data_IF_573411755115
#
_entry.id   IF_573411755115
#
_cell.length_a   1.000
_cell.length_b   1.000
_cell.length_c   1.000
_cell.angle_alpha   90.00
_cell.angle_beta   90.00
_cell.angle_gamma   90.00
#
_symmetry.space_group_name_H-M   'P 1'
#
loop_
_entity.id
_entity.type
_entity.pdbx_description
1 polymer ?
#
# COMPACT_ATOMS: atom_id res chain seq x y z
N UNK A 1 -20.00 -9.05 17.53
CA UNK A 1 -18.43 -10.17 16.71
C UNK A 1 -18.98 -11.66 17.17
N UNK A 2 -18.98 -12.19 16.37
CA UNK A 2 -19.08 -13.68 16.16
C UNK A 2 -17.84 -14.32 16.10
N UNK A 3 -17.40 -15.54 17.25
CA UNK A 3 -16.37 -15.98 17.06
C UNK A 3 -16.33 -17.34 16.00
N UNK A 4 -14.99 -16.95 15.26
CA UNK A 4 -14.40 -18.36 14.01
C UNK A 4 -13.31 -18.86 14.06
N UNK A 5 -14.01 -19.99 14.02
CA UNK A 5 -12.49 -21.32 14.13
C UNK A 5 -11.20 -20.49 13.50
N UNK A 6 -10.29 -20.49 14.20
CA UNK A 6 -8.90 -20.08 13.84
C UNK A 6 -8.82 -20.05 12.20
N UNK A 7 -9.07 -21.46 11.78
CA UNK A 7 -8.68 -22.04 10.29
C UNK A 7 -9.57 -21.31 9.36
N UNK A 8 -10.70 -20.65 9.55
CA UNK A 8 -11.19 -20.27 9.01
C UNK A 8 -11.27 -18.67 8.80
N UNK A 9 -10.63 -18.09 9.79
CA UNK A 9 -10.17 -16.32 10.68
C UNK A 9 -9.29 -16.75 9.23
N UNK A 10 -8.12 -17.49 9.21
CA UNK A 10 -7.02 -17.17 8.72
C UNK A 10 -6.89 -17.23 7.19
N UNK A 11 -7.83 -17.95 6.91
CA UNK A 11 -8.34 -18.20 5.07
C UNK A 11 -8.84 -17.25 4.70
N UNK A 12 -9.25 -16.29 5.57
CA UNK A 12 -10.10 -14.96 4.58
C UNK A 12 -9.21 -14.00 5.31
N UNK A 13 -7.73 -14.15 5.69
CA UNK A 13 -7.05 -13.02 5.40
C UNK A 13 -6.01 -13.04 3.82
N UNK A 14 -5.63 -11.69 3.83
CA UNK A 14 -5.08 -11.29 2.26
C UNK A 14 -3.58 -12.48 2.45
N UNK A 15 -3.82 -13.55 1.30
CA UNK A 15 -2.49 -14.50 1.28
C UNK A 15 -1.50 -13.76 0.01
N UNK A 16 -1.86 -12.45 -0.33
CA UNK A 16 -0.96 -11.79 -1.61
C UNK A 16 -0.65 -10.19 -1.08
N UNK A 17 0.28 -10.00 -0.81
CA UNK A 17 0.65 -8.39 -0.60
C UNK A 17 1.27 -7.48 -1.72
N UNK A 18 1.03 -6.48 -1.72
CA UNK A 18 1.39 -5.61 -2.86
C UNK A 18 0.89 -3.97 -2.58
N UNK A 19 1.94 -3.32 -3.10
CA UNK A 19 2.13 -2.20 -2.93
C UNK A 19 2.51 -1.27 -4.26
N UNK A 20 2.59 0.00 -4.50
CA UNK A 20 2.85 0.77 -5.62
C UNK A 20 2.85 1.98 -4.73
N UNK A 21 4.19 2.46 -5.53
CA UNK A 21 4.85 4.17 -5.08
C UNK A 21 4.71 4.86 -6.73
N UNK A 22 4.92 6.27 -6.28
CA UNK A 22 4.93 7.22 -7.55
C UNK A 22 6.44 7.77 -7.30
N UNK A 23 7.16 8.13 -8.41
CA UNK A 23 8.05 9.03 -8.44
C UNK A 23 8.07 10.25 -9.06
N UNK A 24 8.02 11.07 -8.51
CA UNK A 24 7.53 12.39 -9.01
C UNK A 24 8.61 13.21 -9.22
N UNK A 25 8.86 14.29 -9.92
CA UNK A 25 9.99 15.01 -10.19
C UNK A 25 9.47 16.57 -10.63
N UNK A 26 9.74 17.84 -10.41
CA UNK A 26 9.48 19.21 -10.79
C UNK A 26 10.91 19.15 -11.80
N UNK A 27 10.62 20.85 -12.06
CA UNK A 27 11.21 21.42 -13.49
C UNK A 27 12.31 21.19 -12.99
N UNK A 28 13.01 21.40 -12.18
CA UNK A 28 14.46 21.27 -11.30
C UNK A 28 15.14 20.17 -11.10
N UNK A 29 14.18 18.96 -11.52
CA UNK A 29 14.62 17.30 -11.43
C UNK A 29 14.78 17.25 -9.61
N UNK A 30 14.15 18.02 -8.72
CA UNK A 30 13.96 17.21 -7.57
C UNK A 30 12.90 15.96 -7.42
N UNK A 31 12.53 15.48 -6.18
CA UNK A 31 12.16 14.36 -5.75
C UNK A 31 11.14 15.06 -4.77
N UNK A 32 9.87 14.22 -4.93
CA UNK A 32 8.90 14.49 -3.77
C UNK A 32 9.51 13.31 -2.85
N UNK A 33 9.34 13.87 -1.52
CA UNK A 33 9.13 13.13 -0.91
C UNK A 33 8.70 13.32 0.49
N UNK A 34 7.68 11.98 0.92
CA UNK A 34 6.91 12.49 2.06
C UNK A 34 7.84 12.08 3.64
N UNK A 35 7.16 12.39 4.81
CA UNK A 35 7.81 12.24 6.08
C UNK A 35 6.48 11.53 6.51
N UNK A 36 5.99 10.33 7.05
CA UNK A 36 4.88 10.29 7.42
C UNK A 36 4.96 10.17 9.32
N UNK A 37 4.21 10.55 9.37
CA UNK A 37 3.79 10.57 11.68
C UNK A 37 4.32 9.08 11.92
N UNK A 38 4.12 8.40 11.33
CA UNK A 38 4.64 6.99 11.47
C UNK A 38 5.47 5.94 11.16
N UNK A 39 6.64 6.87 10.81
CA UNK A 39 7.97 6.40 10.80
C UNK A 39 9.35 7.66 10.62
N UNK A 40 10.45 7.16 11.04
CA UNK A 40 11.37 8.14 11.97
C UNK A 40 12.12 8.34 10.50
N UNK A 41 11.99 7.83 8.89
CA UNK A 41 12.33 8.37 8.26
C UNK A 41 11.27 8.95 6.70
N UNK A 42 12.00 9.61 6.26
CA UNK A 42 11.34 10.19 4.57
C UNK A 42 10.98 8.95 3.73
N UNK A 43 10.04 9.20 3.46
CA UNK A 43 9.64 8.09 2.08
C UNK A 43 9.51 8.54 0.66
N UNK A 44 8.99 7.51 -0.19
CA UNK A 44 8.45 7.77 -1.40
C UNK A 44 6.94 7.88 -1.43
N UNK A 45 6.52 8.93 -1.82
CA UNK A 45 4.58 8.59 -1.79
C UNK A 45 4.21 7.24 -2.49
N UNK A 46 3.47 6.56 -1.78
CA UNK A 46 3.17 5.29 -2.20
C UNK A 46 1.79 4.89 -0.92
N UNK A 47 1.34 3.47 -1.13
CA UNK A 47 0.44 2.88 -0.58
C UNK A 47 0.55 1.11 -1.01
N UNK A 48 -0.82 0.46 0.52
CA UNK A 48 -0.32 -0.65 -0.08
C UNK A 48 -2.05 -1.21 -1.03
N UNK A 49 -2.19 -1.95 -1.79
CA UNK A 49 -2.82 -2.06 -2.77
C UNK A 49 -4.30 -3.21 -1.71
N UNK A 50 -5.50 -2.43 -2.08
CA UNK A 50 -6.06 -3.44 -1.59
C UNK A 50 -6.99 -4.75 -2.27
N UNK A 51 -7.48 -5.39 -2.16
CA UNK A 51 -8.37 -6.66 -2.71
C UNK A 51 -9.00 -5.78 -3.93
N UNK A 52 -8.98 -6.18 -4.93
CA UNK A 52 -9.77 -5.82 -6.15
C UNK A 52 -9.21 -4.27 -6.58
N UNK A 53 -8.12 -3.60 -6.24
CA UNK A 53 -7.38 -2.44 -6.50
C UNK A 53 -6.54 -3.09 -7.57
N UNK A 54 -6.43 -4.11 -7.99
CA UNK A 54 -4.88 -4.15 -9.26
C UNK A 54 -4.91 -3.56 -9.97
N UNK A 55 -3.48 -3.15 -10.10
CA UNK A 55 -2.93 -2.18 -10.65
C UNK A 55 -2.79 -1.53 -12.48
N UNK A 56 -3.64 -2.72 -12.90
CA UNK A 56 -3.67 -3.22 -14.07
C UNK A 56 -4.60 -2.98 -14.40
N UNK A 57 -5.55 -2.24 -13.81
CA UNK A 57 -6.99 -2.26 -14.38
C UNK A 57 -7.35 -0.98 -14.92
N UNK A 58 -7.17 -0.86 -15.97
CA UNK A 58 -7.16 0.40 -16.93
C UNK A 58 -9.07 0.20 -16.61
N UNK A 59 -9.26 1.69 -15.93
CA UNK A 59 -10.53 2.31 -16.68
C UNK A 59 -10.56 3.02 -17.88
#
# INVERSE_FOLDING_TARGET
>A
MTWVEPEKWYAQLATFHAAAAVFVTDDSNRILLVKPNYRDHWSIPGGYVDQHENPRTRR
#
